data_IF_095194352681
#
_entry.id   IF_095194352681
#
_cell.length_a   1.000
_cell.length_b   1.000
_cell.length_c   1.000
_cell.angle_alpha   90.00
_cell.angle_beta   90.00
_cell.angle_gamma   90.00
#
_symmetry.space_group_name_H-M   'P 1'
#
loop_
_entity.id
_entity.type
_entity.pdbx_description
1 polymer ?
#
# COMPACT_ATOMS: atom_id res chain seq x y z
N UNK A 1 45.38 -11.88 -20.90
CA UNK A 1 44.46 -10.66 -20.93
C UNK A 1 43.13 -11.01 -21.36
N UNK A 2 41.94 -11.34 -20.26
CA UNK A 2 41.03 -11.94 -20.50
C UNK A 2 39.49 -11.29 -20.02
N UNK A 3 39.33 -10.48 -19.78
CA UNK A 3 38.82 -9.86 -18.49
C UNK A 3 37.45 -9.07 -19.19
N UNK A 4 37.52 -8.54 -20.21
CA UNK A 4 36.44 -7.74 -20.77
C UNK A 4 35.36 -8.10 -20.96
N UNK A 5 34.75 -9.58 -21.85
CA UNK A 5 33.92 -9.44 -22.13
C UNK A 5 32.16 -9.60 -21.17
N UNK A 6 32.79 -10.37 -20.20
CA UNK A 6 31.87 -10.56 -18.98
C UNK A 6 30.85 -9.39 -18.38
N UNK A 7 31.85 -8.73 -18.72
CA UNK A 7 30.77 -7.12 -18.17
C UNK A 7 29.44 -6.77 -18.86
N UNK A 8 29.78 -6.83 -20.01
CA UNK A 8 29.12 -6.33 -21.00
C UNK A 8 27.34 -7.39 -21.14
N UNK A 9 27.78 -8.37 -21.11
CA UNK A 9 27.14 -9.92 -21.28
C UNK A 9 25.84 -9.47 -19.53
N UNK A 10 26.46 -9.30 -18.40
CA UNK A 10 26.07 -9.07 -17.83
C UNK A 10 25.22 -7.66 -17.15
N UNK A 11 25.59 -6.82 -18.01
CA UNK A 11 25.05 -5.14 -17.76
C UNK A 11 23.37 -5.33 -19.06
N UNK A 12 24.02 -6.09 -20.16
CA UNK A 12 22.90 -6.18 -21.04
C UNK A 12 21.42 -6.76 -20.66
N UNK A 13 21.71 -8.13 -19.82
CA UNK A 13 21.10 -9.00 -19.04
C UNK A 13 19.97 -8.13 -18.09
N UNK A 14 20.80 -7.49 -17.47
CA UNK A 14 20.27 -6.23 -16.37
C UNK A 14 19.56 -5.38 -17.14
N UNK A 15 19.81 -4.48 -17.95
CA UNK A 15 18.87 -3.79 -18.88
C UNK A 15 17.68 -4.19 -19.62
N UNK A 16 17.69 -5.54 -20.27
CA UNK A 16 16.62 -6.53 -20.56
C UNK A 16 15.99 -7.05 -20.24
N UNK A 17 16.20 -7.80 -18.98
CA UNK A 17 15.29 -8.48 -18.29
C UNK A 17 15.26 -7.85 -16.92
N UNK A 18 15.65 -7.79 -16.20
CA UNK A 18 15.70 -7.16 -14.84
C UNK A 18 15.03 -5.54 -14.76
N UNK A 19 15.76 -4.41 -15.84
CA UNK A 19 14.88 -3.65 -15.29
C UNK A 19 13.83 -3.31 -16.04
N UNK A 20 12.87 -3.78 -16.90
CA UNK A 20 12.03 -4.09 -17.11
C UNK A 20 11.12 -4.54 -15.81
N UNK A 21 11.75 -5.78 -15.11
CA UNK A 21 10.91 -6.00 -14.30
C UNK A 21 11.00 -5.40 -13.05
N UNK A 22 11.95 -4.54 -12.76
CA UNK A 22 12.46 -3.44 -11.50
C UNK A 22 11.37 -2.34 -12.04
N UNK A 23 11.19 -1.91 -13.08
CA UNK A 23 9.98 -1.02 -13.52
C UNK A 23 8.74 -1.52 -13.26
N UNK A 24 8.54 -2.82 -14.04
CA UNK A 24 7.18 -3.09 -13.41
C UNK A 24 6.96 -3.27 -11.92
N UNK A 25 7.60 -3.77 -11.04
CA UNK A 25 7.86 -3.94 -9.11
C UNK A 25 7.70 -2.28 -9.15
N UNK A 26 8.19 -0.89 -9.79
CA UNK A 26 7.94 0.12 -9.14
C UNK A 26 6.92 0.46 -9.66
N UNK A 27 6.13 0.08 -10.63
CA UNK A 27 4.94 0.57 -11.45
C UNK A 27 3.88 0.08 -10.35
N UNK A 28 3.85 -1.19 -10.35
CA UNK A 28 3.08 -2.04 -9.03
C UNK A 28 3.04 -1.57 -7.60
N UNK A 29 4.59 -1.10 -7.14
CA UNK A 29 4.74 -0.16 -5.83
C UNK A 29 3.91 0.90 -6.18
N UNK A 30 4.05 1.56 -7.02
CA UNK A 30 3.98 3.40 -7.06
C UNK A 30 2.29 3.10 -7.21
N UNK A 31 1.64 1.71 -7.59
CA UNK A 31 -0.08 1.92 -7.42
C UNK A 31 -0.29 1.42 -6.16
N UNK A 32 0.07 0.67 -5.84
CA UNK A 32 -0.05 0.15 -4.23
C UNK A 32 0.19 1.89 -3.22
N UNK A 33 0.92 2.42 -3.35
CA UNK A 33 1.25 3.25 -2.41
C UNK A 33 0.68 4.42 -2.86
N UNK A 34 0.40 4.66 -3.80
CA UNK A 34 -0.55 5.90 -4.47
C UNK A 34 -2.17 5.49 -4.48
N UNK A 35 -2.46 4.40 -4.23
CA UNK A 35 -4.02 3.69 -3.68
C UNK A 35 -3.73 3.40 -1.99
N UNK A 36 -2.73 3.15 -1.27
CA UNK A 36 -2.49 3.33 0.01
C UNK A 36 -2.90 4.92 0.25
N UNK A 37 -1.88 5.50 -0.04
CA UNK A 37 -2.22 7.11 0.84
C UNK A 37 -3.61 7.27 0.50
N UNK A 38 -4.47 7.44 -0.65
CA UNK A 38 -5.57 7.78 -1.38
C UNK A 38 -6.94 6.94 -0.06
N UNK A 39 -6.27 5.81 -0.24
CA UNK A 39 -7.25 5.00 0.80
C UNK A 39 -7.23 5.07 2.31
N UNK A 40 -5.54 5.82 2.44
CA UNK A 40 -5.33 5.77 3.91
C UNK A 40 -6.29 7.17 4.27
N UNK A 41 -6.13 8.34 3.71
CA UNK A 41 -6.88 10.03 3.67
C UNK A 41 -8.32 9.40 3.49
N UNK A 42 -8.69 9.07 2.50
CA UNK A 42 -10.63 8.63 2.48
C UNK A 42 -10.89 7.50 3.50
N UNK A 43 -10.38 6.59 4.23
CA UNK A 43 -10.48 5.67 5.38
C UNK A 43 -10.03 6.39 6.88
N UNK A 44 -9.39 6.92 7.06
CA UNK A 44 -9.06 7.55 8.32
C UNK A 44 -10.34 9.12 8.78
N UNK A 45 -11.13 9.13 7.31
CA UNK A 45 -12.52 9.77 7.06
C UNK A 45 -13.80 8.61 7.70
N UNK A 46 -13.91 7.55 6.98
CA UNK A 46 -14.82 6.51 7.85
C UNK A 46 -14.83 5.68 8.95
N UNK A 47 -15.53 6.54 9.63
CA UNK A 47 -15.67 6.45 11.07
C UNK A 47 -16.08 4.94 11.60
N UNK A 48 -16.48 4.13 10.59
CA UNK A 48 -17.11 2.42 11.10
C UNK A 48 -15.44 1.94 11.55
N UNK A 49 -14.66 1.68 10.57
CA UNK A 49 -13.42 1.13 10.68
C UNK A 49 -12.52 1.38 12.05
N UNK A 50 -12.67 2.77 11.89
CA UNK A 50 -11.78 3.40 12.85
C UNK A 50 -12.56 2.58 14.70
N UNK A 51 -13.81 2.72 14.54
CA UNK A 51 -14.52 2.15 15.94
C UNK A 51 -14.44 1.23 16.11
N UNK A 52 -14.20 0.06 15.54
CA UNK A 52 -13.99 -1.10 15.39
C UNK A 52 -12.36 -1.54 15.96
N UNK A 53 -11.56 -0.43 15.39
CA UNK A 53 -10.30 -0.72 15.87
C UNK A 53 -9.77 -0.35 17.76
N UNK A 54 -10.63 0.82 17.78
CA UNK A 54 -11.31 1.47 18.90
C UNK A 54 -11.53 0.65 19.85
N UNK A 55 -12.67 0.47 20.15
CA UNK A 55 -13.25 -1.07 20.63
C UNK A 55 -12.78 -1.93 21.13
N UNK A 56 -11.38 -2.61 20.00
CA UNK A 56 -10.88 -3.60 19.91
C UNK A 56 -10.06 -3.15 21.01
N UNK A 57 -8.99 -2.05 21.05
CA UNK A 57 -8.46 -1.03 21.87
C UNK A 57 -8.68 -1.26 23.22
N UNK A 58 -10.20 -0.83 23.26
CA UNK A 58 -10.56 -0.89 24.41
C UNK A 58 -10.50 -2.00 25.45
N UNK A 59 -11.09 -3.09 24.70
CA UNK A 59 -11.20 -4.21 25.16
C UNK A 59 -10.19 -4.75 25.56
N UNK A 60 -8.71 -4.39 25.03
CA UNK A 60 -7.24 -5.05 25.13
C UNK A 60 -6.82 -3.54 26.24
N UNK A 61 -7.01 -2.41 26.72
CA UNK A 61 -6.40 -1.98 27.80
C UNK A 61 -6.37 -2.83 29.01
N UNK A 62 -5.20 -2.84 29.59
CA UNK A 62 -4.77 -3.60 30.43
C UNK A 62 -4.67 -5.12 30.87
N UNK A 63 -4.99 -5.68 29.52
CA UNK A 63 -5.01 -7.23 29.19
C UNK A 63 -3.41 -7.67 29.11
N UNK A 64 -3.32 -8.94 28.80
CA UNK A 64 -1.85 -9.35 28.94
C UNK A 64 -1.54 -9.25 27.03
N UNK A 65 0.10 -8.57 26.75
CA UNK A 65 0.45 -8.22 26.03
C UNK A 65 0.48 -9.71 24.87
N UNK A 66 0.29 -10.54 25.40
CA UNK A 66 0.33 -11.73 24.33
C UNK A 66 -1.26 -11.84 23.97
N UNK A 67 -2.19 -11.43 24.76
CA UNK A 67 -3.57 -11.51 24.23
C UNK A 67 -3.44 -10.16 22.91
N UNK A 68 -3.01 -9.25 23.06
CA UNK A 68 -2.62 -7.58 21.96
C UNK A 68 -2.02 -8.42 20.47
N UNK A 69 -0.85 -9.59 20.94
CA UNK A 69 -0.15 -9.75 19.43
C UNK A 69 -1.37 -11.41 19.26
N UNK A 70 -1.86 -12.21 19.56
CA UNK A 70 -2.80 -12.96 19.38
C UNK A 70 -3.85 -12.00 18.45
N UNK A 71 -4.48 -10.99 19.06
CA UNK A 71 -5.66 -10.14 18.11
C UNK A 71 -4.66 -9.64 17.06
N UNK A 72 -3.62 -9.02 17.15
CA UNK A 72 -2.42 -8.74 16.26
C UNK A 72 -2.69 -10.02 14.65
N UNK A 73 -2.27 -11.15 15.10
CA UNK A 73 -1.99 -11.88 14.64
C UNK A 73 -2.98 -12.59 13.69
N UNK A 74 -4.11 -12.55 14.26
CA UNK A 74 -5.65 -13.12 13.64
C UNK A 74 -5.49 -11.99 12.38
N UNK A 75 -5.49 -10.79 13.09
CA UNK A 75 -5.87 -9.52 11.78
C UNK A 75 -4.68 -9.60 10.53
N UNK A 76 -3.76 -9.79 10.68
CA UNK A 76 -2.27 -10.14 10.23
C UNK A 76 -2.62 -11.21 8.71
N UNK A 77 -2.80 -12.38 10.09
CA UNK A 77 -3.11 -13.55 9.42
C UNK A 77 -4.00 -13.55 7.89
N UNK A 78 -5.35 -12.71 8.40
CA UNK A 78 -6.40 -12.51 7.38
C UNK A 78 -6.01 -11.72 6.41
N UNK A 79 -5.46 -10.65 6.49
CA UNK A 79 -4.72 -10.32 5.15
C UNK A 79 -3.88 -10.84 4.37
N UNK A 80 -3.43 -11.23 5.22
CA UNK A 80 -2.36 -12.17 4.28
C UNK A 80 -2.80 -13.98 3.44
N UNK A 81 -4.06 -14.37 3.83
CA UNK A 81 -4.93 -14.83 3.47
C UNK A 81 -5.57 -14.35 2.16
N UNK A 82 -6.11 -12.93 2.18
CA UNK A 82 -6.79 -12.55 1.37
C UNK A 82 -5.75 -12.21 0.17
N UNK A 83 -4.80 -11.79 0.31
CA UNK A 83 -3.41 -11.68 -0.75
C UNK A 83 -3.23 -13.08 -1.49
N UNK A 84 -3.09 -14.51 -0.54
CA UNK A 84 -2.72 -15.23 -1.46
C UNK A 84 -3.90 -15.37 -1.86
N UNK A 85 -5.17 -15.71 -1.73
CA UNK A 85 -6.26 -16.02 -2.47
C UNK A 85 -6.28 -15.13 -3.81
N UNK A 86 -5.87 -13.28 -3.82
CA UNK A 86 -6.41 -12.99 -4.96
C UNK A 86 -4.90 -13.09 -6.03
N UNK A 87 -3.56 -13.98 -5.41
CA UNK A 87 -2.71 -13.95 -6.62
C UNK A 87 -3.02 -15.29 -6.80
N UNK A 88 -3.42 -16.34 -6.15
CA UNK A 88 -3.81 -17.47 -6.62
C UNK A 88 -5.13 -17.10 -8.12
N UNK A 89 -5.74 -16.53 -7.45
CA UNK A 89 -6.52 -15.80 -8.50
C UNK A 89 -6.34 -15.41 -10.16
N UNK A 90 -5.64 -14.62 -10.21
CA UNK A 90 -4.66 -13.76 -10.67
C UNK A 90 -4.07 -15.08 -11.72
N UNK A 91 -3.16 -16.14 -10.97
CA UNK A 91 -2.76 -17.16 -11.82
C UNK A 91 -3.73 -18.22 -12.45
N UNK A 92 -4.84 -18.09 -11.80
CA UNK A 92 -5.68 -18.78 -12.62
C UNK A 92 -6.55 -18.10 -13.49
N UNK A 93 -6.66 -16.70 -13.95
CA UNK A 93 -7.35 -15.73 -14.67
C UNK A 93 -8.42 -15.53 -14.78
N UNK A 94 -8.65 -15.73 -13.37
CA UNK A 94 -9.73 -14.99 -12.70
C UNK A 94 -9.78 -13.87 -12.31
N UNK A 95 -9.49 -12.85 -13.08
CA UNK A 95 -8.90 -11.56 -12.87
C UNK A 95 -10.06 -10.36 -12.34
N UNK A 96 -11.30 -10.59 -12.24
CA UNK A 96 -12.46 -9.97 -11.24
C UNK A 96 -12.07 -10.59 -9.74
N UNK A 97 -12.45 -11.69 -9.66
CA UNK A 97 -12.11 -11.94 -8.12
C UNK A 97 -11.02 -11.96 -7.48
N UNK A 98 -9.61 -12.05 -8.42
CA UNK A 98 -8.47 -11.17 -7.97
C UNK A 98 -8.17 -9.88 -7.46
N UNK A 99 -8.95 -8.87 -8.29
CA UNK A 99 -9.32 -7.84 -7.85
C UNK A 99 -9.91 -8.13 -6.65
N UNK A 100 -11.21 -8.23 -6.06
CA UNK A 100 -12.03 -8.00 -5.17
C UNK A 100 -11.28 -8.36 -3.69
N UNK A 101 -10.30 -9.67 -4.05
CA UNK A 101 -9.60 -10.31 -3.14
C UNK A 101 -8.63 -9.00 -2.75
N UNK A 102 -7.89 -9.01 -3.60
CA UNK A 102 -7.15 -7.82 -3.75
C UNK A 102 -7.41 -6.69 -2.52
N UNK A 103 -8.31 -5.70 -3.46
CA UNK A 103 -9.22 -4.51 -2.70
C UNK A 103 -9.79 -5.01 -1.04
N UNK A 104 -10.39 -6.18 -1.19
CA UNK A 104 -11.09 -6.61 0.24
C UNK A 104 -9.46 -6.86 1.50
N UNK A 105 -8.34 -7.10 0.85
CA UNK A 105 -7.14 -6.79 1.85
C UNK A 105 -7.03 -5.65 2.45
N UNK A 106 -6.91 -4.73 1.32
CA UNK A 106 -6.72 -3.34 1.77
C UNK A 106 -7.78 -2.84 2.54
N UNK A 107 -8.97 -2.96 2.60
CA UNK A 107 -10.30 -2.85 3.61
C UNK A 107 -9.23 -3.74 4.91
N UNK A 108 -9.23 -4.70 5.12
CA UNK A 108 -8.74 -5.14 6.34
C UNK A 108 -7.44 -4.65 6.81
N UNK A 109 -6.61 -4.06 6.25
CA UNK A 109 -5.62 -3.43 6.50
C UNK A 109 -5.31 -2.43 7.28
N UNK A 110 -6.56 -1.35 6.84
CA UNK A 110 -6.81 -0.09 7.25
C UNK A 110 -7.08 -0.66 9.39
N UNK A 111 -7.87 -1.15 9.86
CA UNK A 111 -8.09 -1.64 11.17
C UNK A 111 -6.52 -2.57 11.89
N UNK A 112 -6.11 -3.15 10.93
CA UNK A 112 -4.92 -3.74 11.69
C UNK A 112 -3.94 -2.87 11.50
N UNK A 113 -3.67 -1.59 11.01
CA UNK A 113 -2.52 -0.45 11.21
C UNK A 113 -2.85 0.14 12.03
N UNK A 114 -4.20 0.78 11.90
CA UNK A 114 -4.66 1.33 13.37
C UNK A 114 -4.52 0.85 14.96
N UNK A 115 -4.55 -0.48 14.97
CA UNK A 115 -4.22 -0.99 15.78
C UNK A 115 -3.22 -1.29 16.39
N UNK A 116 -2.03 -1.24 14.90
CA UNK A 116 -0.98 -1.42 15.27
C UNK A 116 -0.32 -0.62 16.09
N UNK A 117 -0.59 0.66 15.10
CA UNK A 117 -0.66 2.20 15.59
C UNK A 117 -0.17 2.08 17.18
N UNK A 118 -1.63 1.79 17.77
CA UNK A 118 -1.96 2.02 19.59
C UNK A 118 -1.38 1.27 20.32
N UNK A 119 -0.91 -0.01 19.54
CA UNK A 119 -0.61 -1.34 20.71
C UNK A 119 1.05 -1.34 20.00
N UNK A 120 1.61 -0.44 19.45
CA UNK A 120 3.14 -0.29 19.21
C UNK A 120 3.69 -0.49 20.20
N UNK A 121 3.92 -0.38 21.48
CA UNK A 121 4.88 -0.13 22.50
C UNK A 121 4.46 -1.70 22.67
N UNK A 122 3.01 -2.01 23.18
CA UNK A 122 2.92 -3.72 23.61
C UNK A 122 3.58 -4.32 22.16
N UNK A 123 3.53 -4.28 21.09
CA UNK A 123 3.63 -5.18 20.38
C UNK A 123 5.33 -5.06 19.88
N UNK A 124 5.94 -4.12 19.88
CA UNK A 124 7.50 -4.16 19.68
C UNK A 124 8.27 -4.90 20.96
N UNK A 125 7.61 -5.31 21.97
CA UNK A 125 8.53 -5.98 23.17
C UNK A 125 8.75 -8.00 22.34
N UNK A 126 7.89 -7.71 21.35
CA UNK A 126 7.75 -9.42 20.78
C UNK A 126 9.34 -9.07 19.93
N UNK A 127 10.05 -9.81 20.21
CA UNK A 127 11.45 -9.94 18.97
C UNK A 127 11.19 -9.80 17.61
N UNK A 128 10.25 -11.19 16.77
CA UNK A 128 10.34 -10.72 15.37
C UNK A 128 9.35 -9.37 14.94
N UNK A 129 8.50 -8.98 15.88
CA UNK A 129 7.93 -7.91 15.70
C UNK A 129 8.99 -6.66 15.15
N UNK A 130 9.57 -6.59 16.09
CA UNK A 130 10.56 -5.69 16.58
C UNK A 130 11.67 -5.84 15.44
N UNK A 131 12.06 -7.15 15.16
CA UNK A 131 12.84 -7.07 14.19
C UNK A 131 12.60 -6.98 12.57
N UNK A 132 11.02 -7.12 12.52
CA UNK A 132 10.37 -6.71 11.41
C UNK A 132 10.34 -5.20 11.03
N UNK A 133 9.91 -4.76 12.24
CA UNK A 133 9.68 -3.07 12.09
C UNK A 133 10.67 -2.27 11.85
N UNK A 134 11.72 -2.93 12.43
CA UNK A 134 13.41 -2.21 12.34
C UNK A 134 13.90 -2.47 11.41
N UNK A 135 13.95 -3.84 10.49
CA UNK A 135 13.69 -3.70 9.15
C UNK A 135 12.81 -3.05 7.90
N UNK A 136 11.88 -2.59 8.01
CA UNK A 136 10.95 -1.82 7.51
C UNK A 136 11.43 -0.29 7.56
N UNK A 137 11.84 0.02 9.05
CA UNK A 137 12.05 1.47 9.08
C UNK A 137 13.87 1.79 8.58
N UNK A 138 14.75 0.74 8.43
CA UNK A 138 15.89 0.76 7.94
C UNK A 138 15.55 1.25 6.38
N UNK A 139 14.63 -0.08 5.82
CA UNK A 139 14.62 0.40 4.19
C UNK A 139 14.44 1.72 3.83
N UNK A 140 12.77 2.09 4.42
CA UNK A 140 12.37 3.63 4.66
C UNK A 140 13.55 5.06 4.40
N UNK A 141 14.74 4.61 5.43
CA UNK A 141 15.52 5.55 5.42
C UNK A 141 16.66 5.21 4.79
N UNK A 142 16.77 4.45 3.48
CA UNK A 142 17.53 4.27 2.70
C UNK A 142 17.81 5.43 1.72
N UNK A 143 18.56 6.11 0.69
CA UNK A 143 18.39 6.85 -0.33
C UNK A 143 17.49 6.22 -1.33
N UNK A 144 17.80 4.93 -1.46
CA UNK A 144 16.92 5.01 -2.64
C UNK A 144 15.47 4.78 -2.08
N UNK A 145 14.98 4.09 -1.08
CA UNK A 145 13.61 4.73 -0.86
C UNK A 145 13.11 6.02 -0.97
N UNK A 146 13.81 7.05 -0.41
CA UNK A 146 13.39 8.00 -0.21
C UNK A 146 13.43 8.91 -1.69
N UNK A 147 14.05 8.32 -2.92
CA UNK A 147 14.08 9.06 -4.04
C UNK A 147 12.83 8.41 -4.62
N UNK A 148 12.68 7.26 -4.43
CA UNK A 148 11.31 6.89 -4.70
C UNK A 148 10.05 7.40 -4.79
N UNK A 149 10.28 7.93 -3.36
CA UNK A 149 9.07 8.05 -2.80
C UNK A 149 8.95 9.88 -2.98
N UNK A 150 10.17 10.20 -2.91
CA UNK A 150 9.66 11.63 -3.57
C UNK A 150 9.67 11.83 -5.08
N UNK A 151 9.88 10.78 -5.83
CA UNK A 151 9.51 10.75 -7.48
C UNK A 151 7.84 10.48 -7.02
N UNK A 152 7.37 9.13 -6.57
CA UNK A 152 5.82 9.44 -6.43
C UNK A 152 5.06 10.22 -5.92
N UNK A 153 5.82 10.81 -4.67
CA UNK A 153 4.77 12.54 -4.47
C UNK A 153 4.62 13.85 -5.33
N UNK A 154 6.17 13.53 -6.85
CA UNK A 154 5.58 14.61 -7.64
C UNK A 154 4.92 13.76 -8.58
N UNK A 155 5.15 12.81 -9.01
CA UNK A 155 3.58 11.88 -9.68
C UNK A 155 2.61 12.04 -9.58
N UNK A 156 2.12 11.56 -8.24
CA UNK A 156 1.05 12.07 -7.06
C UNK A 156 0.18 13.56 -7.54
N UNK A 157 0.93 14.62 -6.96
CA UNK A 157 0.69 16.29 -7.46
C UNK A 157 0.42 16.13 -8.70
N UNK A 158 0.76 15.59 -9.51
CA UNK A 158 0.66 16.25 -11.27
C UNK A 158 -0.47 15.51 -11.71
N UNK A 159 -0.55 14.12 -11.10
CA UNK A 159 -2.04 13.44 -11.77
C UNK A 159 -3.09 14.44 -11.17
N UNK A 160 -2.64 14.77 -9.32
CA UNK A 160 -4.26 15.62 -9.22
C UNK A 160 -4.53 16.21 -9.64
N UNK A 161 -3.41 17.04 -10.41
CA UNK A 161 -3.10 18.58 -10.92
C UNK A 161 -4.19 18.42 -12.38
N UNK A 162 -3.95 17.34 -13.27
CA UNK A 162 -4.38 16.68 -14.10
C UNK A 162 -5.95 16.58 -14.14
N UNK A 163 -6.15 15.54 -13.26
CA UNK A 163 -7.45 15.28 -12.45
C UNK A 163 -8.46 16.72 -12.46
N UNK A 164 -8.13 17.51 -11.35
CA UNK A 164 -9.07 18.91 -10.81
C UNK A 164 -8.92 19.29 -12.64
N UNK A 165 -8.45 19.51 -13.34
CA UNK A 165 -8.51 20.47 -14.73
C UNK A 165 -9.64 20.09 -15.47
N UNK A 166 -9.27 18.43 -15.64
CA UNK A 166 -10.43 17.74 -16.25
C UNK A 166 -11.50 17.53 -15.94
N UNK A 167 -12.01 17.67 -14.55
CA UNK A 167 -13.08 17.84 -13.87
C UNK A 167 -13.88 19.17 -13.85
N UNK A 168 -12.52 20.05 -14.16
CA UNK A 168 -12.97 21.95 -14.74
C UNK A 168 -13.14 21.78 -15.88
N UNK A 169 -12.74 21.10 -16.80
CA UNK A 169 -13.64 21.26 -18.07
C UNK A 169 -14.69 20.16 -18.32
N UNK A 170 -14.42 19.21 -17.68
CA UNK A 170 -16.03 18.79 -17.66
C UNK A 170 -17.11 19.74 -17.11
N UNK A 171 -17.43 20.14 -16.14
CA UNK A 171 -17.92 21.20 -15.51
C UNK A 171 -18.37 22.35 -16.62
N UNK A 172 -17.00 22.59 -16.88
CA UNK A 172 -17.63 23.88 -18.26
C UNK A 172 -18.22 23.49 -19.35
N UNK A 173 -18.02 22.09 -19.49
CA UNK A 173 -18.81 21.74 -20.77
C UNK A 173 -20.64 21.25 -20.95
N UNK A 174 -20.70 20.72 -19.24
CA UNK A 174 -21.84 20.51 -18.40
C UNK A 174 -22.49 22.07 -18.46
N UNK A 175 -21.85 22.90 -17.78
CA UNK A 175 -22.61 24.26 -18.16
C UNK A 175 -22.86 25.12 -19.14
N UNK A 176 -22.11 24.63 -20.17
CA UNK A 176 -22.37 25.12 -22.05
C UNK A 176 -23.45 24.45 -22.51
N UNK A 177 -23.61 22.94 -22.46
CA UNK A 177 -24.80 22.28 -22.74
C UNK A 177 -26.12 22.23 -21.59
N UNK A 178 -25.96 22.43 -20.63
CA UNK A 178 -27.37 22.71 -19.54
C UNK A 178 -27.19 24.02 -18.90
N UNK A 179 -26.84 25.68 -20.03
CA UNK A 179 -26.93 26.58 -19.32
C UNK A 179 -28.36 26.56 -17.88
N UNK A 180 -28.34 26.88 -17.01
CA UNK A 180 -29.17 26.75 -15.80
C UNK A 180 -30.15 28.20 -16.55
N UNK A 181 -30.92 28.22 -17.18
CA UNK A 181 -32.11 28.90 -17.44
C UNK A 181 -32.30 30.21 -16.37
N UNK A 182 -32.22 31.10 -16.48
CA UNK A 182 -32.54 32.34 -15.21
C UNK A 182 -34.10 32.07 -14.67
#
# INVERSE_FOLDING_TARGET
MTTSNNKTLGQLLYRFTLQPLIWLALLIYMIFESVWESVSDWVFSYTPLLIFSDRIHQFLIGRSRWLVLLVYLIHFVSMQTFALISAHMFLAGNLVMGVVFYAGKGILAIPAIRFFTMEKASLLTFWPIRLAYSAVVYVKNTRPYQVISGHVATLKSQLAARVSEFALRLRALWNKNNPSDP
#
